data_IF_348025525617
#
_entry.id   IF_348025525617
#
_cell.length_a   1.000
_cell.length_b   1.000
_cell.length_c   1.000
_cell.angle_alpha   90.00
_cell.angle_beta   90.00
_cell.angle_gamma   90.00
#
_symmetry.space_group_name_H-M   'P 1'
#
loop_
_entity.id
_entity.type
_entity.pdbx_description
1 polymer ?
#
# COMPACT_ATOMS: atom_id res chain seq x y z
N UNK A 1 2.72 -25.57 1.87
CA UNK A 1 1.31 -24.61 1.51
C UNK A 1 1.80 -23.06 2.43
N UNK A 2 2.62 -22.13 1.12
CA UNK A 2 2.31 -20.80 2.25
C UNK A 2 1.36 -20.36 2.28
N UNK A 3 1.38 -19.71 3.30
CA UNK A 3 0.31 -19.34 4.09
C UNK A 3 0.45 -17.69 3.83
N UNK A 4 0.10 -17.19 2.41
CA UNK A 4 0.20 -15.40 2.24
C UNK A 4 -1.46 -15.33 2.55
N UNK A 5 -1.06 -14.58 3.34
CA UNK A 5 -2.08 -13.30 3.70
C UNK A 5 -2.21 -12.00 2.68
N UNK A 6 -3.59 -11.74 2.54
CA UNK A 6 -3.67 -10.42 1.79
C UNK A 6 -3.46 -9.57 2.90
N UNK A 7 -2.51 -8.28 2.60
CA UNK A 7 -2.47 -7.18 3.21
C UNK A 7 -2.72 -6.09 3.03
N UNK A 8 -3.08 -5.10 3.46
CA UNK A 8 -3.52 -3.60 3.18
C UNK A 8 -2.76 -2.51 3.51
N UNK A 9 -1.91 -1.70 3.53
CA UNK A 9 -0.98 -0.75 4.09
C UNK A 9 -1.33 0.55 3.31
N UNK A 10 -1.34 1.57 3.64
CA UNK A 10 -1.50 2.72 3.59
C UNK A 10 -0.45 3.88 3.66
N UNK A 11 -0.19 4.47 2.94
CA UNK A 11 0.87 5.24 2.97
C UNK A 11 0.50 6.93 2.37
N UNK A 12 1.56 7.86 3.02
CA UNK A 12 1.51 9.58 2.71
C UNK A 12 2.45 9.30 2.08
N UNK A 13 2.75 9.83 0.14
CA UNK A 13 3.36 9.70 -0.49
C UNK A 13 3.84 11.23 -1.40
N UNK A 14 4.51 11.79 -1.81
CA UNK A 14 4.73 12.49 -2.98
C UNK A 14 5.11 12.16 -4.46
N UNK A 15 4.21 12.65 -5.57
CA UNK A 15 4.78 11.92 -6.99
C UNK A 15 5.04 13.31 -8.22
N UNK A 16 5.66 13.30 -8.12
CA UNK A 16 6.17 14.72 -9.37
C UNK A 16 5.57 16.18 -8.91
N UNK A 17 4.75 17.05 -9.13
CA UNK A 17 4.35 18.19 -8.40
C UNK A 17 3.03 18.06 -7.61
N UNK A 18 3.08 16.93 -7.30
CA UNK A 18 1.92 16.39 -6.33
C UNK A 18 2.11 15.73 -4.85
N UNK A 19 2.31 16.57 -3.90
CA UNK A 19 2.47 16.41 -2.40
C UNK A 19 1.22 15.81 -1.49
N UNK A 20 1.84 14.92 -0.37
CA UNK A 20 1.00 14.37 -0.12
C UNK A 20 -0.61 13.66 0.17
N UNK A 21 0.30 12.59 -0.81
CA UNK A 21 -1.03 11.79 -1.87
C UNK A 21 -1.25 10.75 -0.98
N UNK A 22 -2.54 10.63 -0.33
CA UNK A 22 -3.17 9.16 0.63
C UNK A 22 -3.07 8.53 -0.66
N UNK A 23 -1.93 6.97 -0.29
CA UNK A 23 -2.34 6.01 -1.11
C UNK A 23 -2.99 4.54 -0.17
N UNK A 24 -3.26 3.59 -1.34
CA UNK A 24 -3.33 2.31 -0.23
C UNK A 24 -3.27 1.13 -1.35
N UNK A 25 -1.94 0.25 -0.95
CA UNK A 25 -1.85 -0.75 -1.34
C UNK A 25 -2.13 -2.30 -0.73
N UNK A 26 -3.10 -2.94 -1.80
CA UNK A 26 -3.08 -4.41 -1.17
C UNK A 26 -2.54 -5.21 -2.10
N UNK A 27 -1.82 -6.42 -0.95
CA UNK A 27 -1.31 -7.14 -1.67
C UNK A 27 -1.00 -8.53 -1.06
N UNK A 28 -0.84 -9.86 -1.56
CA UNK A 28 -0.54 -10.77 -0.90
C UNK A 28 1.45 -11.12 -0.18
N UNK A 29 1.22 -11.18 0.69
CA UNK A 29 2.84 -11.16 1.19
C UNK A 29 2.73 -12.41 2.33
N UNK A 30 4.19 -13.05 2.73
CA UNK A 30 3.82 -14.11 4.19
C UNK A 30 3.79 -13.50 5.16
N UNK A 31 4.36 -11.78 5.70
CA UNK A 31 3.63 -11.28 6.89
C UNK A 31 3.67 -9.61 7.00
N UNK A 32 3.68 -9.38 7.73
CA UNK A 32 3.67 -7.63 8.15
C UNK A 32 5.12 -7.20 7.18
N UNK A 33 6.21 -7.53 7.69
CA UNK A 33 7.08 -7.39 6.79
C UNK A 33 7.06 -7.24 5.81
N UNK A 34 7.05 -8.24 4.93
CA UNK A 34 7.15 -7.91 3.85
C UNK A 34 6.01 -7.78 2.94
N UNK A 35 5.25 -7.42 3.75
CA UNK A 35 3.83 -6.77 2.93
C UNK A 35 4.55 -4.96 2.81
N UNK A 36 4.74 -4.46 4.03
CA UNK A 36 5.30 -3.53 4.01
C UNK A 36 6.55 -3.18 2.68
N UNK A 37 7.48 -4.14 2.82
CA UNK A 37 8.80 -4.08 2.24
C UNK A 37 7.98 -4.07 0.04
N UNK A 38 7.56 -5.27 -0.29
CA UNK A 38 6.83 -5.24 -1.40
C UNK A 38 5.97 -4.03 -1.55
N UNK A 39 5.00 -3.41 -0.81
CA UNK A 39 4.22 -2.30 -1.37
C UNK A 39 5.21 -1.01 -1.08
N UNK A 40 6.13 -0.52 -0.25
CA UNK A 40 6.83 0.65 -0.48
C UNK A 40 7.86 0.20 -2.10
N UNK A 41 8.33 -1.13 -2.44
CA UNK A 41 9.26 -1.45 -3.47
C UNK A 41 7.75 -0.87 -4.59
N UNK A 42 6.80 -1.10 -4.84
CA UNK A 42 6.13 -0.78 -5.68
C UNK A 42 5.71 0.38 -5.83
N UNK A 43 5.35 1.55 -4.87
CA UNK A 43 5.10 2.49 -4.77
C UNK A 43 6.81 3.38 -5.23
N UNK A 44 8.17 2.81 -5.04
CA UNK A 44 9.21 3.37 -5.57
C UNK A 44 9.07 3.42 -7.14
N UNK A 45 8.94 2.06 -7.36
CA UNK A 45 8.56 1.67 -9.41
C UNK A 45 8.03 2.89 -9.78
N UNK A 46 6.61 2.75 -9.12
CA UNK A 46 5.72 3.93 -9.99
C UNK A 46 6.12 5.51 -9.67
N UNK A 47 7.30 5.87 -8.86
CA UNK A 47 8.53 7.04 -8.46
C UNK A 47 7.91 7.97 -7.90
N UNK A 48 6.95 7.27 -6.71
CA UNK A 48 6.83 7.72 -5.70
C UNK A 48 7.57 8.09 -4.52
N UNK A 49 7.77 8.94 -4.05
CA UNK A 49 8.91 9.45 -2.78
C UNK A 49 8.24 10.32 -1.72
N UNK A 50 9.30 10.39 -0.80
CA UNK A 50 8.93 11.00 0.88
C UNK A 50 7.61 10.02 1.24
N UNK A 51 8.06 8.79 1.23
CA UNK A 51 7.04 7.56 1.49
C UNK A 51 6.71 7.31 2.75
N UNK A 52 5.71 7.98 3.36
CA UNK A 52 5.26 7.88 5.12
C UNK A 52 4.79 6.25 5.37
N UNK A 53 4.58 6.07 5.76
CA UNK A 53 3.49 4.71 6.62
C UNK A 53 2.99 5.04 7.45
N UNK A 54 1.85 4.82 6.96
CA UNK A 54 0.72 5.48 8.11
C UNK A 54 -0.13 4.04 9.10
N UNK A 55 -0.36 3.16 8.17
CA UNK A 55 -0.93 2.27 8.72
C UNK A 55 -0.97 0.53 8.31
N UNK A 56 -0.57 -0.59 8.41
CA UNK A 56 -1.19 -1.42 7.74
C UNK A 56 -1.92 -2.87 8.82
N UNK A 57 -2.88 -3.34 7.64
CA UNK A 57 -3.65 -4.39 8.17
C UNK A 57 -3.70 -5.34 7.50
N UNK A 58 -4.31 -7.12 7.75
CA UNK A 58 -4.72 -8.07 7.34
C UNK A 58 -6.10 -7.80 7.09
N UNK A 59 -5.73 -7.92 5.67
CA UNK A 59 -7.26 -7.39 5.17
C UNK A 59 -8.39 -9.13 5.25
N UNK A 60 -9.14 -8.95 6.13
CA UNK A 60 -9.70 -10.04 6.73
C UNK A 60 -10.68 -10.96 5.44
N UNK A 61 -10.83 -9.91 4.32
CA UNK A 61 -11.82 -10.68 3.37
C UNK A 61 -10.82 -10.67 2.43
N UNK A 62 -11.20 -12.04 1.82
CA UNK A 62 -10.34 -12.48 0.61
C UNK A 62 -11.44 -11.59 -0.99
N UNK A 63 -11.04 -10.38 -1.02
CA UNK A 63 -11.36 -8.92 -1.93
C UNK A 63 -9.98 -8.83 -2.19
N UNK A 64 -9.56 -8.59 -3.11
CA UNK A 64 -8.90 -8.02 -3.87
C UNK A 64 -9.44 -6.50 -4.41
N UNK A 65 -9.04 -5.14 -3.27
CA UNK A 65 -9.78 -4.23 -3.33
C UNK A 65 -7.97 -3.38 -3.81
N UNK A 66 -8.00 -3.20 -5.28
CA UNK A 66 -6.95 -2.21 -5.63
C UNK A 66 -7.04 -0.84 -5.29
N UNK A 67 -5.93 0.09 -6.11
CA UNK A 67 -5.65 1.43 -5.58
C UNK A 67 -6.75 2.13 -5.70
N UNK A 68 -7.68 3.13 -4.42
CA UNK A 68 -8.59 3.67 -4.27
C UNK A 68 -8.17 5.21 -3.95
N UNK A 69 -8.25 5.67 -4.95
CA UNK A 69 -7.79 7.67 -4.76
C UNK A 69 -8.92 7.74 -4.37
N UNK A 70 -9.21 8.29 -2.76
CA UNK A 70 -10.35 8.94 -2.17
C UNK A 70 -10.82 10.40 -2.63
N UNK A 71 -11.43 10.29 -3.27
CA UNK A 71 -12.17 12.05 -4.12
C UNK A 71 -13.18 12.34 -2.98
N UNK A 72 -12.47 13.70 -1.59
CA UNK A 72 -13.18 14.22 -1.22
C UNK A 72 -14.09 15.15 -1.73
N UNK A 73 -15.61 14.73 -1.90
CA UNK A 73 -16.78 15.77 -2.07
C UNK A 73 -17.37 16.01 -0.86
#
# INVERSE_FOLDING_TARGET
>A
MENELTFTVSFLANHKEVSGIYLTVTLKAEGLGDALNKARLALIQESYCNIAELSVSVAEDDIPLGIRSRDDS
#
